data_IF_873486898014
#
_entry.id   IF_873486898014
#
_cell.length_a   1.000
_cell.length_b   1.000
_cell.length_c   1.000
_cell.angle_alpha   90.00
_cell.angle_beta   90.00
_cell.angle_gamma   90.00
#
_symmetry.space_group_name_H-M   'P 1'
#
loop_
_entity.id
_entity.type
_entity.pdbx_description
1 polymer ?
#
# COMPACT_ATOMS: atom_id res chain seq x y z
N UNK A 1 -7.12 -3.05 7.66
CA UNK A 1 -6.59 -3.89 8.17
C UNK A 1 -6.76 -5.05 6.69
N UNK A 2 -7.76 -4.85 6.17
CA UNK A 2 -7.94 -5.44 4.55
C UNK A 2 -7.10 -4.95 3.86
N UNK A 3 -6.44 -4.05 3.49
CA UNK A 3 -5.87 -3.49 2.31
C UNK A 3 -4.12 -3.74 2.09
N UNK A 4 -3.87 -4.54 3.98
CA UNK A 4 -1.98 -5.07 4.32
C UNK A 4 -2.12 -6.45 3.73
N UNK A 5 -3.56 -7.17 4.22
CA UNK A 5 -3.47 -8.50 3.87
C UNK A 5 -3.15 -8.57 2.15
N UNK A 6 -3.90 -8.11 1.91
CA UNK A 6 -4.38 -7.47 0.10
C UNK A 6 -2.46 -7.51 -0.64
N UNK A 7 -1.70 -6.75 0.28
CA UNK A 7 -1.03 -6.48 -0.04
C UNK A 7 0.14 -7.27 -0.09
N UNK A 8 0.48 -7.50 1.00
CA UNK A 8 1.11 -8.78 1.36
C UNK A 8 0.97 -10.29 0.25
N UNK A 9 -0.31 -10.46 -0.13
CA UNK A 9 -0.43 -11.59 -0.51
C UNK A 9 0.11 -11.35 -1.96
N UNK A 10 -0.21 -10.54 -2.61
CA UNK A 10 0.47 -10.52 -4.04
C UNK A 10 1.70 -9.77 -4.17
N UNK A 11 2.87 -9.36 -3.00
CA UNK A 11 3.97 -9.49 -3.56
C UNK A 11 4.47 -11.24 -2.76
N UNK A 12 3.68 -11.73 -2.10
CA UNK A 12 4.17 -12.98 -2.00
C UNK A 12 3.85 -14.00 -2.83
N UNK A 13 2.75 -13.76 -3.48
CA UNK A 13 2.22 -14.41 -4.78
C UNK A 13 3.48 -14.87 -6.29
N UNK A 14 4.10 -13.84 -5.82
CA UNK A 14 5.32 -13.90 -7.12
C UNK A 14 6.51 -14.91 -6.69
N UNK A 15 6.65 -15.87 -8.19
CA UNK A 15 7.13 -17.04 -7.98
C UNK A 15 9.15 -16.78 -6.86
N UNK A 16 9.39 -15.95 -7.75
CA UNK A 16 10.70 -15.88 -7.13
C UNK A 16 10.76 -15.30 -5.46
N UNK A 17 9.77 -14.33 -4.83
CA UNK A 17 9.54 -14.36 -3.62
C UNK A 17 9.26 -15.34 -3.02
N UNK A 18 7.83 -16.09 -3.33
CA UNK A 18 7.68 -17.13 -2.90
C UNK A 18 8.91 -18.58 -2.46
N UNK A 19 9.30 -18.58 -4.09
CA UNK A 19 10.85 -19.47 -3.77
C UNK A 19 11.66 -18.94 -2.61
N UNK A 20 12.21 -17.49 -2.56
CA UNK A 20 13.09 -16.95 -1.19
C UNK A 20 12.37 -17.68 -0.08
N UNK A 21 11.48 -16.90 0.33
CA UNK A 21 10.95 -17.22 1.38
C UNK A 21 11.21 -18.77 2.07
N UNK A 22 10.33 -19.45 0.88
CA UNK A 22 10.54 -21.17 1.54
C UNK A 22 12.03 -21.44 2.13
N UNK A 23 13.16 -21.24 0.61
CA UNK A 23 14.45 -21.60 0.51
C UNK A 23 15.22 -20.76 1.85
N UNK A 24 15.07 -19.68 2.56
CA UNK A 24 15.23 -19.29 3.67
C UNK A 24 14.87 -19.85 4.42
N UNK A 25 14.05 -19.89 4.84
CA UNK A 25 12.76 -19.89 6.14
C UNK A 25 12.84 -21.86 6.82
N UNK A 26 12.29 -22.38 5.65
CA UNK A 26 12.33 -24.05 5.41
C UNK A 26 13.57 -24.46 5.25
N UNK A 27 14.63 -24.40 4.51
CA UNK A 27 15.75 -25.28 4.03
C UNK A 27 17.10 -24.22 4.43
N UNK A 28 16.84 -23.35 5.75
CA UNK A 28 17.76 -23.00 6.16
C UNK A 28 19.02 -22.00 4.66
N UNK A 29 18.74 -21.60 3.92
CA UNK A 29 19.31 -21.02 2.50
C UNK A 29 19.42 -21.97 1.55
N UNK A 30 19.08 -23.07 1.25
CA UNK A 30 19.60 -24.10 0.78
C UNK A 30 18.63 -23.83 -0.51
N UNK A 31 18.89 -23.64 -1.65
CA UNK A 31 17.82 -23.83 -2.95
C UNK A 31 17.21 -25.16 -3.25
N UNK A 32 16.26 -25.68 -2.80
CA UNK A 32 15.22 -26.54 -3.04
C UNK A 32 14.20 -26.58 -3.65
N UNK A 33 13.66 -25.24 -3.42
CA UNK A 33 12.59 -24.63 -4.67
C UNK A 33 12.96 -23.80 -5.83
N UNK A 34 12.92 -24.06 -6.88
CA UNK A 34 13.07 -22.87 -8.23
C UNK A 34 12.14 -22.32 -8.26
N UNK A 35 12.10 -21.03 -8.74
CA UNK A 35 10.69 -20.38 -9.31
C UNK A 35 9.92 -20.95 -10.42
N UNK A 36 10.80 -21.51 -11.06
CA UNK A 36 10.12 -22.17 -12.29
C UNK A 36 9.74 -23.49 -12.36
N UNK A 37 9.45 -23.81 -11.24
CA UNK A 37 8.79 -25.16 -10.68
C UNK A 37 7.64 -25.28 -9.96
N UNK A 38 7.25 -23.81 -9.42
CA UNK A 38 6.30 -23.51 -8.64
C UNK A 38 4.87 -23.51 -9.93
N UNK A 39 4.01 -24.18 -9.23
CA UNK A 39 2.55 -23.84 -10.28
C UNK A 39 1.19 -23.04 -8.77
N UNK A 40 0.81 -21.83 -9.19
CA UNK A 40 -0.52 -21.68 -7.77
C UNK A 40 -1.25 -22.60 -7.76
N UNK A 41 -1.73 -23.13 -6.43
CA UNK A 41 -2.30 -23.78 -5.78
C UNK A 41 -3.87 -23.75 -5.76
N UNK A 42 -4.96 -24.21 -6.85
CA UNK A 42 -6.30 -23.53 -6.43
C UNK A 42 -6.60 -24.25 -5.15
N UNK A 43 -6.68 -23.55 -3.49
CA UNK A 43 -6.97 -24.54 -2.63
C UNK A 43 -7.96 -23.67 -1.83
N UNK A 44 -9.45 -23.35 -2.71
CA UNK A 44 -10.55 -23.19 -2.40
C UNK A 44 -11.49 -23.95 -1.47
N UNK A 45 -11.67 -24.49 -0.74
CA UNK A 45 -12.39 -25.39 -0.35
C UNK A 45 -13.10 -24.52 0.94
N UNK A 46 -14.62 -24.67 0.32
CA UNK A 46 -15.86 -23.96 1.05
C UNK A 46 -16.64 -25.81 2.09
N UNK A 47 -16.67 -25.10 3.32
CA UNK A 47 -17.31 -25.70 4.24
C UNK A 47 -18.70 -25.28 5.14
N UNK A 48 -19.71 -25.56 4.95
CA UNK A 48 -21.07 -25.41 5.74
C UNK A 48 -20.58 -25.19 7.03
N UNK A 49 -21.02 -24.06 7.19
CA UNK A 49 -21.03 -23.55 8.65
C UNK A 49 -22.70 -23.35 8.98
N UNK A 50 -22.98 -22.98 10.01
CA UNK A 50 -23.72 -22.33 11.10
C UNK A 50 -24.15 -20.91 10.39
N UNK A 51 -24.99 -20.31 9.40
CA UNK A 51 -24.93 -19.28 8.89
C UNK A 51 -24.49 -18.64 7.50
N UNK A 52 -24.07 -20.04 6.80
CA UNK A 52 -23.65 -20.20 5.14
C UNK A 52 -22.06 -21.09 4.89
N UNK A 53 -22.12 -20.92 3.90
CA UNK A 53 -20.78 -21.23 3.16
C UNK A 53 -19.68 -20.53 4.00
N UNK A 54 -18.43 -21.32 4.48
CA UNK A 54 -17.34 -20.25 4.64
C UNK A 54 -16.42 -20.65 3.91
N UNK A 55 -15.81 -19.98 3.51
CA UNK A 55 -14.16 -20.65 2.64
C UNK A 55 -13.15 -20.87 3.66
N UNK A 56 -12.54 -21.83 3.50
CA UNK A 56 -10.82 -21.44 4.12
C UNK A 56 -10.07 -21.83 3.33
N UNK A 57 -9.08 -21.04 3.14
CA UNK A 57 -8.08 -20.64 2.07
C UNK A 57 -7.02 -19.86 3.04
N UNK A 58 -5.56 -20.82 2.28
CA UNK A 58 -4.15 -19.92 2.78
C UNK A 58 -4.31 -18.59 1.89
N UNK A 59 -3.34 -17.98 2.28
CA UNK A 59 -3.12 -16.14 2.12
C UNK A 59 -2.51 -17.14 0.10
N UNK A 60 -1.22 -17.54 0.35
CA UNK A 60 -1.26 -17.92 -1.12
C UNK A 60 -0.49 -19.90 -1.03
N UNK A 61 -0.58 -19.91 -1.79
CA UNK A 61 -0.62 -21.66 -1.84
C UNK A 61 0.13 -22.48 -3.41
N UNK A 62 1.30 -22.80 -3.45
CA UNK A 62 2.01 -23.18 -4.36
C UNK A 62 1.96 -24.40 -4.67
N UNK A 63 2.10 -25.33 -5.74
CA UNK A 63 2.77 -26.70 -5.64
C UNK A 63 4.05 -26.17 -6.10
N UNK A 64 4.49 -27.62 -5.86
CA UNK A 64 6.30 -27.73 -6.29
C UNK A 64 6.38 -28.66 -7.03
N UNK A 65 6.86 -28.15 -8.45
CA UNK A 65 7.06 -29.70 -9.49
C UNK A 65 8.45 -29.82 -9.74
N UNK A 66 8.77 -31.26 -9.83
CA UNK A 66 9.91 -31.89 -10.46
C UNK A 66 9.22 -33.15 -11.18
N UNK A 67 10.30 -33.15 -12.40
CA UNK A 67 9.64 -33.86 -13.70
C UNK A 67 7.92 -33.84 -14.04
N UNK A 68 7.58 -32.96 -14.11
CA UNK A 68 6.48 -33.03 -14.33
C UNK A 68 5.25 -33.58 -13.33
N UNK A 69 6.05 -33.91 -11.85
CA UNK A 69 5.53 -34.56 -11.25
C UNK A 69 5.09 -33.92 -9.61
N UNK A 70 3.91 -33.57 -9.36
CA UNK A 70 3.90 -32.84 -7.53
C UNK A 70 4.35 -33.65 -6.61
N UNK A 71 5.98 -32.73 -6.14
CA UNK A 71 6.60 -33.06 -5.22
C UNK A 71 6.26 -32.60 -3.92
N UNK A 72 5.42 -31.79 -3.50
CA UNK A 72 4.83 -30.65 -2.56
C UNK A 72 3.72 -29.77 -2.61
N UNK A 73 3.01 -29.62 -1.65
CA UNK A 73 1.63 -28.59 -1.45
C UNK A 73 2.74 -27.67 -0.54
N UNK A 74 3.19 -26.13 -0.95
CA UNK A 74 4.05 -25.39 0.53
C UNK A 74 2.99 -23.71 0.30
N UNK A 75 2.03 -23.32 1.63
CA UNK A 75 1.26 -22.67 1.82
C UNK A 75 1.68 -21.41 2.39
N UNK A 76 1.59 -19.99 2.69
CA UNK A 76 2.18 -18.94 3.57
C UNK A 76 0.76 -18.86 3.87
N UNK A 77 1.04 -18.33 5.15
CA UNK A 77 -0.23 -17.66 5.78
C UNK A 77 0.04 -16.65 6.88
N UNK A 78 -0.25 -15.16 6.51
CA UNK A 78 0.13 -14.07 7.13
C UNK A 78 -0.53 -13.58 8.18
N UNK A 79 0.15 -13.44 9.38
CA UNK A 79 -0.28 -12.82 10.72
C UNK A 79 -0.11 -11.46 10.95
N UNK A 80 -0.69 -10.43 11.02
CA UNK A 80 -0.58 -9.09 11.85
C UNK A 80 -0.18 -9.21 13.16
N UNK A 81 -1.33 -9.94 13.88
CA UNK A 81 -1.61 -10.08 15.38
C UNK A 81 -1.34 -11.65 15.65
N UNK A 82 -0.81 -11.85 16.79
CA UNK A 82 -0.97 -13.22 17.13
C UNK A 82 -1.67 -13.86 17.33
N UNK A 83 -2.66 -15.10 17.04
CA UNK A 83 -3.74 -16.21 17.20
C UNK A 83 -3.48 -17.15 17.76
N UNK A 84 -4.84 -17.17 18.52
CA UNK A 84 -4.65 -18.48 19.84
C UNK A 84 -5.23 -19.47 18.46
N UNK A 85 -5.90 -19.37 17.78
CA UNK A 85 -6.16 -20.72 17.21
C UNK A 85 -5.70 -21.16 15.52
N UNK A 86 -4.43 -20.31 15.28
CA UNK A 86 -3.26 -20.73 14.70
C UNK A 86 -3.05 -21.95 14.19
N UNK A 87 -3.22 -22.72 15.31
CA UNK A 87 -2.95 -24.76 15.32
C UNK A 87 -4.05 -25.32 15.01
N UNK A 88 -5.44 -24.78 14.87
CA UNK A 88 -6.33 -25.12 14.59
C UNK A 88 -6.57 -25.02 13.44
N UNK A 89 -5.93 -23.73 12.67
CA UNK A 89 -5.99 -23.34 11.29
C UNK A 89 -5.06 -23.71 10.21
N UNK A 90 -4.40 -23.90 10.49
CA UNK A 90 -3.17 -24.72 10.08
C UNK A 90 -2.84 -26.47 10.03
N UNK A 91 -3.60 -27.39 10.80
CA UNK A 91 -4.28 -28.43 10.74
C UNK A 91 -5.99 -28.43 9.80
N UNK A 92 -6.63 -27.22 9.81
CA UNK A 92 -7.70 -27.33 8.67
C UNK A 92 -7.37 -27.24 7.57
N UNK A 93 -5.82 -26.66 7.11
CA UNK A 93 -5.74 -26.30 6.12
C UNK A 93 -4.85 -27.33 5.57
N UNK A 94 -3.74 -27.95 6.47
CA UNK A 94 -3.50 -29.44 5.55
C UNK A 94 -4.07 -30.31 5.69
N UNK A 95 -5.27 -30.49 6.38
CA UNK A 95 -5.94 -31.86 6.40
C UNK A 95 -7.04 -31.51 4.88
N UNK A 96 -7.56 -29.89 4.78
CA UNK A 96 -8.18 -30.03 3.28
C UNK A 96 -7.36 -30.07 2.30
N UNK A 97 -6.04 -29.98 2.37
CA UNK A 97 -5.25 -30.33 1.41
C UNK A 97 -4.81 -31.83 0.96
N UNK A 98 -4.94 -32.42 1.96
CA UNK A 98 -4.98 -34.26 2.56
C UNK A 98 -5.99 -34.42 1.77
N UNK A 99 -6.91 -34.15 1.89
CA UNK A 99 -8.28 -34.98 2.23
C UNK A 99 -8.77 -34.63 0.12
N UNK A 100 -8.07 -33.39 -0.44
CA UNK A 100 -8.15 -33.18 -1.84
C UNK A 100 -7.23 -33.92 -2.42
N UNK A 101 -6.02 -34.39 -2.46
CA UNK A 101 -5.30 -35.98 -2.85
C UNK A 101 -5.96 -36.89 -2.74
N UNK A 102 -7.00 -37.25 -1.62
CA UNK A 102 -7.83 -38.41 -1.42
C UNK A 102 -8.69 -38.83 -2.49
N UNK A 103 -9.80 -37.06 -2.73
CA UNK A 103 -10.74 -37.26 -3.59
C UNK A 103 -10.24 -37.01 -5.13
N UNK A 104 -9.07 -36.25 -5.40
CA UNK A 104 -8.58 -36.91 -6.98
C UNK A 104 -8.11 -38.29 -7.63
N UNK A 105 -8.82 -39.15 -6.60
CA UNK A 105 -8.74 -40.37 -7.17
C UNK A 105 -7.52 -41.18 -7.68
N UNK A 106 -6.86 -40.11 -8.66
CA UNK A 106 -5.72 -40.63 -9.88
C UNK A 106 -4.28 -41.08 -9.30
N UNK A 107 -3.91 -40.70 -7.72
CA UNK A 107 -2.70 -40.86 -7.76
C UNK A 107 -2.77 -42.05 -6.12
N UNK A 108 -2.03 -42.95 -6.20
CA UNK A 108 -1.41 -44.00 -4.94
C UNK A 108 -0.37 -43.11 -4.44
N UNK A 109 0.28 -42.07 -4.78
CA UNK A 109 0.93 -41.66 -4.34
C UNK A 109 0.77 -40.64 -3.85
N UNK A 110 0.67 -40.11 -2.44
CA UNK A 110 0.68 -38.87 -1.46
C UNK A 110 1.82 -37.80 -1.67
N UNK A 111 1.72 -36.35 -1.47
CA UNK A 111 2.71 -35.38 -1.61
C UNK A 111 2.72 -34.92 -0.27
N UNK A 112 3.79 -34.28 -0.26
CA UNK A 112 3.54 -33.47 1.27
C UNK A 112 3.24 -32.21 1.42
N UNK A 113 2.35 -31.76 2.61
CA UNK A 113 1.89 -30.34 2.50
C UNK A 113 2.65 -29.86 3.64
N UNK A 114 3.09 -28.39 3.37
CA UNK A 114 3.74 -27.87 4.50
C UNK A 114 2.98 -26.20 4.73
N UNK A 115 2.70 -25.52 5.63
CA UNK A 115 2.05 -24.45 6.02
C UNK A 115 2.90 -23.51 6.83
N UNK A 116 3.84 -22.12 6.22
CA UNK A 116 4.89 -20.93 6.67
C UNK A 116 3.68 -20.21 7.04
N UNK A 117 3.76 -20.13 8.42
CA UNK A 117 3.33 -19.02 8.73
C UNK A 117 4.20 -17.77 9.20
N UNK A 118 4.08 -16.78 8.61
CA UNK A 118 4.63 -15.42 8.81
C UNK A 118 4.36 -13.91 9.41
N UNK A 119 4.54 -14.43 10.84
CA UNK A 119 4.24 -13.37 11.79
C UNK A 119 4.94 -12.07 12.04
N UNK A 120 4.01 -11.31 11.30
CA UNK A 120 4.86 -9.67 11.24
C UNK A 120 4.01 -8.90 12.42
N UNK A 121 4.14 -9.41 13.56
CA UNK A 121 3.44 -8.54 14.67
C UNK A 121 5.12 -8.08 15.41
N UNK A 122 5.24 -7.17 15.90
CA UNK A 122 6.05 -6.56 16.96
C UNK A 122 6.52 -6.79 18.08
N UNK A 123 5.51 -7.49 18.72
CA UNK A 123 5.38 -8.28 20.09
C UNK A 123 5.65 -9.84 19.97
N UNK A 124 6.63 -10.43 20.74
CA UNK A 124 6.80 -11.65 20.65
C UNK A 124 5.13 -12.66 20.12
N UNK A 125 5.55 -13.62 20.02
CA UNK A 125 4.38 -14.79 19.74
C UNK A 125 4.37 -15.63 20.80
N UNK A 126 2.86 -15.58 22.13
CA UNK A 126 2.87 -15.82 23.00
C UNK A 126 1.83 -17.17 23.18
N UNK A 127 0.88 -17.12 22.11
CA UNK A 127 0.27 -18.51 22.44
C UNK A 127 0.84 -19.94 22.09
N UNK A 128 0.44 -20.54 22.46
CA UNK A 128 0.98 -21.88 22.31
C UNK A 128 0.79 -22.31 20.46
N UNK A 129 1.70 -22.87 20.11
CA UNK A 129 1.51 -23.67 18.81
C UNK A 129 1.39 -24.70 18.27
N UNK A 130 0.46 -25.60 19.19
CA UNK A 130 0.48 -26.87 19.08
C UNK A 130 -1.17 -27.03 19.65
N UNK A 131 -1.74 -28.22 18.94
CA UNK A 131 -3.35 -28.30 19.22
C UNK A 131 -3.60 -28.38 20.42
N UNK A 132 -2.84 -29.20 21.76
CA UNK A 132 -3.26 -29.44 22.83
C UNK A 132 -3.10 -28.39 23.93
N UNK A 133 -1.95 -27.82 23.38
CA UNK A 133 -2.01 -26.15 24.10
C UNK A 133 -3.01 -25.24 23.86
N UNK A 134 -3.82 -25.20 22.60
CA UNK A 134 -5.00 -24.58 22.40
C UNK A 134 -6.04 -24.70 23.18
N UNK A 135 -6.39 -26.67 23.45
CA UNK A 135 -7.29 -26.77 24.09
C UNK A 135 -7.67 -27.36 25.56
N UNK A 136 -8.91 -27.19 25.74
CA UNK A 136 -9.03 -27.00 27.41
C UNK A 136 -8.95 -29.22 27.25
N UNK A 137 -7.72 -29.91 27.88
CA UNK A 137 -8.21 -30.78 27.68
C UNK A 137 -8.44 -31.51 29.55
N UNK A 138 -9.41 -32.08 30.12
CA UNK A 138 -9.41 -32.99 31.43
C UNK A 138 -8.29 -33.66 30.94
N UNK A 139 -7.85 -34.01 32.46
CA UNK A 139 -6.35 -34.74 32.51
C UNK A 139 -6.56 -36.64 31.89
N UNK A 140 -7.82 -37.10 31.80
CA UNK A 140 -8.06 -38.18 31.64
C UNK A 140 -7.92 -38.44 30.12
N UNK A 141 -8.40 -37.04 29.26
CA UNK A 141 -8.18 -37.37 28.10
C UNK A 141 -6.60 -36.73 27.04
N UNK A 142 -6.11 -36.49 28.16
CA UNK A 142 -4.36 -35.90 27.68
C UNK A 142 -3.48 -37.05 26.27
N UNK A 143 -4.02 -38.01 26.91
CA UNK A 143 -3.29 -39.39 25.91
C UNK A 143 -4.04 -39.61 24.92
N UNK A 144 -5.16 -39.69 24.87
CA UNK A 144 -6.22 -39.88 23.66
C UNK A 144 -6.25 -39.15 22.50
N UNK A 145 -5.79 -37.57 22.89
CA UNK A 145 -6.03 -36.59 21.66
C UNK A 145 -4.82 -36.49 21.52
N UNK A 146 -4.55 -36.54 20.02
CA UNK A 146 -3.46 -36.48 19.05
C UNK A 146 -2.90 -34.57 18.94
N UNK A 147 -1.80 -35.17 18.89
CA UNK A 147 -1.32 -33.46 18.83
C UNK A 147 -0.80 -33.24 17.27
N UNK A 148 -0.87 -32.05 16.96
CA UNK A 148 -0.95 -31.21 15.88
C UNK A 148 -0.03 -29.41 16.29
N UNK A 149 1.46 -29.67 15.70
CA UNK A 149 2.44 -28.66 15.57
C UNK A 149 2.86 -27.79 14.77
N UNK A 150 2.13 -26.86 14.74
CA UNK A 150 2.46 -25.94 13.89
C UNK A 150 4.29 -25.32 14.18
N UNK A 151 4.90 -26.00 12.95
CA UNK A 151 6.37 -25.93 13.11
C UNK A 151 7.50 -25.12 12.48
N UNK A 152 6.47 -24.46 11.42
CA UNK A 152 6.97 -23.37 10.43
C UNK A 152 6.35 -21.97 10.55
N UNK A 153 6.21 -21.10 11.75
CA UNK A 153 5.91 -20.15 12.48
C UNK A 153 6.93 -19.44 12.70
N UNK A 154 7.25 -18.51 12.00
CA UNK A 154 8.24 -17.45 11.69
C UNK A 154 7.91 -16.03 12.43
N UNK A 155 8.23 -15.79 12.94
CA UNK A 155 8.11 -14.30 13.81
C UNK A 155 9.33 -13.19 13.01
N UNK A 156 8.69 -12.59 11.94
CA UNK A 156 9.60 -11.79 10.91
C UNK A 156 10.14 -11.13 11.93
N UNK A 157 9.66 -9.95 12.68
CA UNK A 157 10.36 -9.15 13.16
C UNK A 157 11.39 -9.43 14.09
N UNK A 158 11.70 -10.75 14.48
CA UNK A 158 12.51 -11.15 15.61
C UNK A 158 13.76 -12.26 14.55
N UNK A 159 13.44 -12.42 13.46
CA UNK A 159 14.91 -13.14 12.85
C UNK A 159 15.97 -13.04 13.14
N UNK A 160 17.02 -12.86 13.27
CA UNK A 160 18.51 -12.97 13.02
C UNK A 160 19.06 -12.29 12.00
N UNK A 161 19.57 -11.13 12.33
CA UNK A 161 20.20 -10.47 11.45
C UNK A 161 20.82 -11.13 9.80
N UNK A 162 21.51 -11.84 10.39
CA UNK A 162 22.12 -13.12 9.33
C UNK A 162 21.04 -13.69 7.87
N UNK A 163 19.79 -14.28 8.60
CA UNK A 163 18.56 -14.69 7.99
C UNK A 163 18.13 -13.65 7.39
N UNK A 164 17.81 -12.43 7.86
CA UNK A 164 17.24 -11.26 7.10
C UNK A 164 18.53 -11.06 6.02
N UNK A 165 19.32 -10.79 5.91
CA UNK A 165 20.81 -10.71 4.73
C UNK A 165 20.37 -11.82 3.71
N UNK A 166 20.21 -13.10 4.40
CA UNK A 166 20.23 -14.11 3.42
C UNK A 166 18.86 -14.20 2.10
N UNK A 167 17.89 -13.13 2.71
CA UNK A 167 16.99 -13.05 1.52
C UNK A 167 17.22 -12.69 0.37
N UNK A 168 17.18 -13.07 -0.66
CA UNK A 168 17.68 -12.53 -2.46
C UNK A 168 16.44 -11.67 -2.84
N UNK A 169 15.19 -11.86 -2.59
CA UNK A 169 14.14 -11.42 -3.75
C UNK A 169 13.53 -9.80 -2.59
N UNK A 170 12.63 -9.62 -2.93
CA UNK A 170 11.93 -8.00 -2.38
C UNK A 170 11.55 -8.39 -0.95
N UNK A 171 11.27 -9.45 -0.53
CA UNK A 171 10.66 -10.14 0.98
C UNK A 171 11.93 -9.33 2.06
N UNK A 172 13.17 -9.77 1.39
CA UNK A 172 13.95 -8.47 2.21
C UNK A 172 13.81 -7.31 2.88
N UNK A 173 13.45 -6.68 1.55
CA UNK A 173 12.74 -5.50 2.41
C UNK A 173 11.66 -5.04 3.49
N UNK A 174 10.68 -6.17 3.18
CA UNK A 174 9.75 -6.56 4.24
C UNK A 174 10.22 -7.09 5.68
N UNK A 175 11.38 -7.96 6.05
CA UNK A 175 11.68 -8.73 6.69
C UNK A 175 12.85 -7.59 7.92
N UNK A 176 13.32 -6.35 6.80
CA UNK A 176 13.95 -5.38 7.36
C UNK A 176 13.26 -4.43 7.95
N UNK A 177 12.10 -4.07 7.44
CA UNK A 177 11.53 -3.14 7.67
C UNK A 177 10.51 -3.47 8.35
N UNK A 178 10.45 -4.69 9.09
CA UNK A 178 9.60 -4.77 10.54
C UNK A 178 10.57 -5.15 11.56
N UNK A 179 11.37 -5.72 11.35
CA UNK A 179 13.18 -5.76 12.24
C UNK A 179 12.77 -4.37 12.57
N UNK A 180 13.45 -3.33 11.98
CA UNK A 180 13.86 -1.87 12.27
C UNK A 180 12.77 -1.52 12.85
N UNK A 181 11.04 -1.47 12.53
CA UNK A 181 10.35 -1.11 12.99
C UNK A 181 10.11 -1.27 14.85
N UNK A 182 10.51 -2.78 14.75
CA UNK A 182 11.15 -3.48 16.43
C UNK A 182 11.83 -2.72 16.99
N UNK A 183 13.04 -2.64 16.21
CA UNK A 183 13.99 -2.20 17.06
C UNK A 183 14.46 -0.93 17.67
N UNK A 184 14.11 -0.06 15.90
CA UNK A 184 14.40 1.51 15.89
C UNK A 184 13.14 1.70 16.22
N UNK A 185 12.22 2.07 15.76
CA UNK A 185 10.78 2.62 15.91
C UNK A 185 10.60 3.37 14.94
N UNK A 186 11.37 3.29 13.00
CA UNK A 186 11.14 3.69 12.06
C UNK A 186 12.03 2.77 11.05
N UNK A 187 12.02 2.97 9.81
CA UNK A 187 12.49 2.38 8.37
C UNK A 187 12.93 3.22 7.88
N UNK A 188 14.61 2.79 7.44
CA UNK A 188 15.00 3.11 6.59
C UNK A 188 15.99 2.04 5.56
N UNK A 189 14.97 2.61 4.72
CA UNK A 189 15.72 1.07 3.13
C UNK A 189 16.96 1.10 2.65
N UNK A 190 17.86 0.14 2.74
CA UNK A 190 19.07 0.56 1.94
C UNK A 190 18.97 0.70 0.11
N UNK A 191 19.72 1.89 0.04
CA UNK A 191 19.20 2.46 -1.35
C UNK A 191 19.95 1.68 -2.54
N UNK A 192 20.98 0.67 -2.46
CA UNK A 192 21.61 0.64 -3.46
C UNK A 192 21.11 -1.22 -3.97
N UNK A 193 20.55 -1.42 -2.79
CA UNK A 193 19.21 -3.01 -3.21
C UNK A 193 18.22 -2.71 -4.50
N UNK A 194 18.66 -3.92 -5.13
CA UNK A 194 17.90 -4.15 -6.27
C UNK A 194 16.25 -4.52 -6.00
N UNK A 195 15.31 -3.94 -6.38
CA UNK A 195 13.83 -4.16 -6.41
C UNK A 195 13.13 -4.81 -7.65
N UNK A 196 12.87 -6.01 -7.83
CA UNK A 196 12.42 -6.59 -8.46
C UNK A 196 10.65 -6.67 -8.41
N UNK A 197 9.81 -6.19 -7.70
CA UNK A 197 8.46 -5.85 -7.66
C UNK A 197 8.34 -4.71 -7.14
N UNK A 198 8.51 -3.43 -7.65
CA UNK A 198 8.57 -2.16 -7.22
C UNK A 198 7.17 -1.84 -6.39
N UNK A 199 5.99 -2.33 -7.00
CA UNK A 199 4.59 -1.72 -6.64
C UNK A 199 3.96 -2.86 -5.92
N UNK A 200 4.23 -3.78 -5.96
CA UNK A 200 3.52 -4.22 -4.63
C UNK A 200 4.48 -4.50 -3.56
N UNK A 201 5.69 -4.08 -3.91
CA UNK A 201 6.64 -4.30 -2.29
C UNK A 201 6.60 -2.61 -1.75
N UNK A 202 5.98 -1.19 -2.71
CA UNK A 202 5.82 -0.05 -2.07
C UNK A 202 4.59 -0.48 -1.26
N UNK A 203 3.16 -1.13 -1.64
CA UNK A 203 1.98 -1.01 -1.35
C UNK A 203 2.31 -1.82 0.23
N UNK A 204 2.82 -3.16 0.50
CA UNK A 204 3.44 -3.81 1.77
C UNK A 204 4.21 -2.69 2.84
N UNK A 205 5.47 -2.06 2.29
CA UNK A 205 5.76 -1.40 3.09
C UNK A 205 4.93 -0.02 3.32
N UNK A 206 4.23 0.77 2.86
CA UNK A 206 3.22 1.69 2.90
C UNK A 206 2.03 1.14 4.31
N UNK A 207 1.90 -0.09 3.69
CA UNK A 207 1.33 -0.85 5.07
C UNK A 207 1.23 -1.13 6.16
N UNK A 208 2.74 -1.41 6.35
CA UNK A 208 3.82 -1.78 7.50
C UNK A 208 4.29 -0.15 8.54
N UNK A 209 4.47 0.51 7.31
CA UNK A 209 5.16 1.82 7.90
C UNK A 209 4.24 3.11 8.41
N UNK A 210 2.94 2.66 7.27
CA UNK A 210 1.62 3.41 7.73
C UNK A 210 1.76 4.71 6.78
N UNK A 211 3.02 4.75 6.28
CA UNK A 211 3.24 5.98 5.00
C UNK A 211 2.70 5.78 3.60
N UNK A 212 1.61 6.60 3.58
CA UNK A 212 1.08 6.40 2.08
C UNK A 212 1.08 7.39 1.18
N UNK A 213 2.50 7.77 1.47
CA UNK A 213 3.53 8.78 0.77
C UNK A 213 4.02 7.60 -0.77
N UNK A 214 4.22 6.57 -0.21
CA UNK A 214 4.51 5.20 -0.98
C UNK A 214 3.11 5.08 -2.33
N UNK A 215 2.22 4.26 -1.49
CA UNK A 215 1.06 4.56 -2.44
C UNK A 215 0.69 5.52 -3.43
N UNK A 216 0.93 7.14 -2.40
CA UNK A 216 0.66 8.17 -3.80
C UNK A 216 1.10 8.29 -4.92
N UNK A 217 1.97 8.31 -4.80
CA UNK A 217 3.50 8.57 -5.53
C UNK A 217 3.18 6.93 -6.75
N UNK A 218 2.87 5.90 -6.51
CA UNK A 218 2.50 4.67 -7.05
C UNK A 218 1.79 5.18 -9.15
N UNK A 219 0.38 5.96 -8.60
CA UNK A 219 -0.03 6.21 -9.56
C UNK A 219 0.85 7.09 -10.71
N UNK A 220 2.00 7.50 -10.61
CA UNK A 220 2.51 8.58 -11.61
C UNK A 220 3.90 7.80 -12.08
N UNK A 221 3.96 6.92 -11.74
CA UNK A 221 5.19 6.40 -12.12
C UNK A 221 4.64 5.39 -13.74
N UNK A 222 4.98 5.38 -15.17
CA UNK A 222 5.03 5.33 -15.98
C UNK A 222 5.65 3.57 -16.13
N UNK A 223 5.35 2.68 -16.25
CA UNK A 223 5.73 1.27 -15.67
C UNK A 223 6.71 1.39 -17.04
N UNK A 224 7.81 1.72 -16.70
CA UNK A 224 8.83 0.40 -17.78
C UNK A 224 9.09 -0.45 -17.43
N UNK A 225 8.43 -1.54 -18.33
CA UNK A 225 8.09 -2.64 -18.35
C UNK A 225 9.74 -3.30 -18.02
N UNK A 226 9.77 -4.36 -16.94
CA UNK A 226 10.86 -5.15 -16.86
C UNK A 226 12.16 -5.28 -16.82
N UNK A 227 12.44 -3.81 -16.01
CA UNK A 227 13.81 -3.12 -15.32
C UNK A 227 13.68 -3.83 -14.10
N UNK A 228 15.14 -4.38 -13.52
CA UNK A 228 15.27 -4.28 -12.10
C UNK A 228 15.88 -2.95 -12.03
N UNK A 229 15.66 -2.25 -10.65
CA UNK A 229 16.10 -0.84 -10.03
C UNK A 229 16.25 -0.73 -9.13
N UNK A 230 17.01 0.30 -8.54
CA UNK A 230 17.31 -0.14 -7.09
C UNK A 230 16.15 0.79 -5.98
N UNK A 231 16.37 0.90 -5.02
CA UNK A 231 15.07 1.36 -4.30
C UNK A 231 15.42 3.03 -4.11
N UNK A 232 16.41 3.26 -4.00
CA UNK A 232 16.96 4.83 -4.20
C UNK A 232 16.53 5.17 -5.86
N UNK A 233 16.47 5.03 -6.88
CA UNK A 233 16.54 5.32 -8.52
C UNK A 233 15.04 5.51 -8.46
N UNK A 234 14.05 4.34 -7.78
CA UNK A 234 12.70 4.16 -7.64
C UNK A 234 11.94 5.41 -6.40
N UNK A 235 12.88 5.74 -6.11
CA UNK A 235 12.44 6.62 -5.20
C UNK A 235 12.40 8.14 -5.58
N UNK A 236 13.65 8.44 -6.17
CA UNK A 236 14.42 9.11 -6.93
C UNK A 236 13.28 10.35 -8.27
N UNK A 237 12.83 8.65 -9.18
CA UNK A 237 12.07 8.74 -9.72
C UNK A 237 10.48 9.46 -9.41
N UNK A 238 10.02 8.91 -8.84
CA UNK A 238 8.91 9.38 -7.44
C UNK A 238 8.78 10.34 -7.50
N UNK A 239 9.95 10.77 -6.43
CA UNK A 239 9.86 12.56 -6.26
C UNK A 239 10.24 13.31 -6.95
N UNK A 240 10.71 13.23 -8.09
CA UNK A 240 10.85 14.14 -9.46
C UNK A 240 9.80 13.75 -9.85
N UNK A 241 9.46 13.18 -10.15
CA UNK A 241 7.71 13.25 -11.06
C UNK A 241 6.78 14.08 -9.95
N UNK A 242 6.55 13.85 -8.15
CA UNK A 242 5.91 14.29 -7.95
C UNK A 242 6.27 15.76 -7.70
N UNK A 243 7.73 16.11 -7.83
CA UNK A 243 8.11 17.73 -7.60
C UNK A 243 7.41 18.26 -9.40
N UNK A 244 7.42 17.80 -10.16
CA UNK A 244 7.52 18.12 -11.22
C UNK A 244 5.54 18.92 -11.54
N UNK A 245 5.00 17.45 -11.21
CA UNK A 245 3.80 17.66 -11.39
C UNK A 245 3.02 18.81 -10.14
N UNK A 246 3.82 18.92 -8.99
CA UNK A 246 3.28 19.71 -7.88
C UNK A 246 3.59 21.15 -8.56
N UNK A 247 4.61 21.28 -9.20
CA UNK A 247 5.41 22.56 -9.90
C UNK A 247 4.23 23.24 -11.10
N UNK A 248 3.39 22.03 -11.85
CA UNK A 248 2.58 22.16 -12.63
C UNK A 248 1.15 23.04 -12.57
N UNK A 249 1.03 21.93 -11.43
CA UNK A 249 -0.37 22.58 -10.74
C UNK A 249 -0.36 23.78 -10.14
N UNK A 250 0.60 23.98 -9.40
CA UNK A 250 0.52 25.49 -8.83
C UNK A 250 1.23 26.57 -9.98
N UNK A 251 1.15 25.62 -10.86
CA UNK A 251 1.69 27.18 -12.16
C UNK A 251 0.39 27.47 -13.00
N UNK A 252 -0.81 26.07 -13.43
CA UNK A 252 -1.92 26.61 -13.69
C UNK A 252 -3.00 27.02 -12.74
N UNK A 253 -2.76 26.59 -11.51
CA UNK A 253 -3.80 27.32 -10.05
C UNK A 253 -3.25 29.00 -10.80
N UNK A 254 -2.05 29.33 -10.53
CA UNK A 254 -1.98 30.65 -10.49
C UNK A 254 -2.15 31.62 -11.59
N UNK A 255 -1.86 30.91 -13.08
CA UNK A 255 -2.25 31.43 -13.90
C UNK A 255 -3.55 31.74 -14.35
N UNK A 256 -4.10 30.58 -13.66
CA UNK A 256 -6.00 30.55 -13.61
C UNK A 256 -6.86 32.09 -12.46
N UNK A 257 -5.89 32.20 -11.00
CA UNK A 257 -6.29 32.82 -10.58
C UNK A 257 -5.70 34.38 -10.67
N UNK A 258 -4.79 33.94 -11.32
CA UNK A 258 -4.41 35.60 -12.18
C UNK A 258 -5.19 36.51 -12.92
N UNK A 259 -5.27 35.07 -14.00
CA UNK A 259 -6.04 35.80 -15.03
C UNK A 259 -7.64 35.85 -14.77
N UNK A 260 -8.05 35.20 -13.66
CA UNK A 260 -9.93 35.80 -12.90
C UNK A 260 -9.23 37.11 -12.41
N UNK A 261 -8.53 37.37 -11.50
CA UNK A 261 -8.23 38.85 -10.95
C UNK A 261 -7.62 40.23 -11.38
N UNK A 262 -6.87 39.83 -13.06
CA UNK A 262 -6.85 40.63 -13.76
C UNK A 262 -8.03 41.08 -14.62
N UNK A 263 -8.68 39.35 -14.83
CA UNK A 263 -10.45 40.06 -15.48
C UNK A 263 -11.30 40.65 -14.91
N UNK A 264 -11.12 40.17 -13.47
CA UNK A 264 -12.26 41.14 -12.78
C UNK A 264 -11.96 42.49 -11.99
N UNK A 265 -10.70 42.91 -12.15
CA UNK A 265 -10.12 44.69 -12.02
C UNK A 265 -10.28 45.15 -13.06
N UNK A 266 -9.99 44.62 -14.26
CA UNK A 266 -9.97 45.19 -16.02
C UNK A 266 -11.73 45.76 -15.94
N UNK A 267 -12.44 44.75 -15.81
CA UNK A 267 -14.01 45.26 -15.71
C UNK A 267 -13.92 45.79 -14.61
N UNK A 268 -13.99 45.90 -13.42
CA UNK A 268 -13.78 47.08 -12.43
C UNK A 268 -13.70 48.72 -13.16
N UNK A 269 -12.28 48.44 -13.44
CA UNK A 269 -11.68 49.88 -13.93
C UNK A 269 -12.71 50.43 -15.40
N UNK A 270 -12.95 49.33 -15.97
CA UNK A 270 -14.50 49.91 -17.21
C UNK A 270 -15.06 50.71 -16.88
N UNK A 271 -15.83 49.54 -15.72
CA UNK A 271 -17.33 50.30 -14.86
C UNK A 271 -17.04 51.81 -14.62
N UNK A 272 -15.83 51.79 -13.85
CA UNK A 272 -15.39 53.24 -12.75
C UNK A 272 -15.00 54.24 -13.92
N UNK A 273 -14.38 53.84 -15.50
CA UNK A 273 -14.14 54.88 -16.53
C UNK A 273 -15.59 55.26 -17.15
N UNK A 274 -16.56 54.50 -17.11
CA UNK A 274 -17.90 55.10 -17.52
C UNK A 274 -18.41 55.50 -16.46
N UNK A 275 -18.58 55.23 -15.36
CA UNK A 275 -18.97 56.28 -14.31
C UNK A 275 -18.63 57.52 -13.98
N UNK A 276 -17.27 57.57 -14.78
CA UNK A 276 -16.77 59.17 -14.73
C UNK A 276 -17.18 59.93 -15.80
N UNK A 277 -17.49 59.45 -17.31
CA UNK A 277 -18.08 59.64 -18.18
C UNK A 277 -19.54 60.47 -17.80
N UNK A 278 -20.41 59.52 -17.28
CA UNK A 278 -21.69 59.99 -16.63
C UNK A 278 -21.75 60.46 -15.87
N UNK A 279 -20.83 61.21 -14.82
CA UNK A 279 -20.61 62.12 -13.76
C UNK A 279 -20.28 63.17 -14.64
N UNK A 280 -19.30 63.56 -15.69
CA UNK A 280 -18.87 64.37 -16.60
C UNK A 280 -19.97 64.88 -17.40
N UNK A 281 -21.02 64.12 -17.94
CA UNK A 281 -22.54 64.76 -18.51
C UNK A 281 -23.79 64.81 -17.63
N UNK A 282 -23.65 64.99 -16.20
CA UNK A 282 -24.17 65.65 -15.43
C UNK A 282 -25.56 64.53 -15.32
N UNK A 283 -25.35 63.09 -15.23
CA UNK A 283 -26.29 62.48 -15.05
C UNK A 283 -26.82 62.50 -13.76
N UNK A 284 -27.44 62.17 -13.29
CA UNK A 284 -28.29 61.69 -11.54
C UNK A 284 -27.55 60.48 -11.31
N UNK A 285 -27.10 60.37 -9.74
CA UNK A 285 -26.41 59.63 -9.09
C UNK A 285 -27.50 57.87 -9.06
N UNK A 286 -28.54 58.04 -9.43
CA UNK A 286 -29.07 57.01 -9.23
C UNK A 286 -29.28 56.18 -10.70
N UNK A 287 -29.17 56.94 -11.83
CA UNK A 287 -28.32 56.21 -13.27
C UNK A 287 -27.26 55.99 -13.40
N UNK A 288 -26.15 57.08 -12.54
CA UNK A 288 -25.13 56.20 -12.92
C UNK A 288 -24.97 55.10 -11.86
N UNK A 289 -25.01 54.74 -11.18
CA UNK A 289 -25.27 53.45 -10.31
C UNK A 289 -25.46 52.68 -11.01
N UNK A 290 -26.86 52.53 -11.95
CA UNK A 290 -27.74 51.74 -12.09
C UNK A 290 -26.92 51.53 -13.74
N UNK A 291 -26.45 52.15 -14.30
CA UNK A 291 -25.93 52.21 -15.88
C UNK A 291 -24.21 51.83 -15.75
N UNK A 292 -23.57 52.09 -14.79
CA UNK A 292 -22.35 51.75 -14.75
C UNK A 292 -22.45 50.90 -13.62
N UNK A 293 -23.03 49.98 -13.19
CA UNK A 293 -23.45 48.95 -12.38
C UNK A 293 -22.04 48.71 -11.07
N UNK A 294 -22.55 50.03 -10.80
CA UNK A 294 -21.27 50.60 -9.22
C UNK A 294 -21.77 51.08 -7.89
N UNK A 295 -21.58 50.29 -7.02
CA UNK A 295 -22.07 50.77 -5.95
C UNK A 295 -22.10 52.07 -5.37
N UNK A 296 -23.90 52.66 -4.64
CA UNK A 296 -23.28 53.86 -4.24
C UNK A 296 -22.07 54.30 -3.49
N UNK A 297 -21.39 53.83 -2.76
CA UNK A 297 -20.23 53.74 -1.90
C UNK A 297 -18.77 53.98 -2.84
N UNK A 298 -19.19 53.26 -4.08
CA UNK A 298 -17.87 53.60 -4.72
C UNK A 298 -17.80 54.79 -5.37
N UNK A 299 -19.35 55.18 -6.48
CA UNK A 299 -19.73 56.16 -7.22
C UNK A 299 -19.37 57.39 -5.83
N UNK A 300 -19.39 57.28 -4.54
CA UNK A 300 -18.87 58.80 -3.68
C UNK A 300 -17.52 58.73 -3.73
N UNK A 301 -16.86 58.00 -3.88
CA UNK A 301 -15.24 57.72 -3.80
C UNK A 301 -14.87 58.06 -5.05
N UNK A 302 -15.42 58.02 -6.32
CA UNK A 302 -15.21 58.82 -7.58
C UNK A 302 -15.24 59.75 -7.31
N UNK A 303 -16.53 60.31 -6.79
CA UNK A 303 -16.41 62.05 -6.83
C UNK A 303 -15.62 62.70 -5.96
N UNK A 304 -15.53 62.12 -4.67
CA UNK A 304 -13.97 62.83 -3.80
C UNK A 304 -12.84 62.07 -4.83
N UNK A 305 -12.62 62.03 -5.36
CA UNK A 305 -11.07 61.72 -6.05
C UNK A 305 -11.45 62.76 -7.11
N UNK A 306 -12.17 62.31 -8.41
CA UNK A 306 -12.34 63.92 -9.51
C UNK A 306 -11.80 65.32 -8.63
N UNK A 307 -13.26 65.54 -7.38
CA UNK A 307 -12.17 67.06 -6.72
C UNK A 307 -10.77 67.33 -5.71
N UNK A 308 -10.86 65.95 -5.43
CA UNK A 308 -9.39 66.01 -5.22
C UNK A 308 -8.46 66.23 -6.75
N UNK A 309 -8.63 65.30 -7.64
CA UNK A 309 -7.63 65.35 -9.02
C UNK A 309 -7.79 66.96 -9.85
N UNK A 310 -8.41 67.65 -9.54
CA UNK A 310 -9.38 68.95 -9.39
C UNK A 310 -8.52 69.92 -8.86
N UNK A 311 -8.20 69.75 -7.23
CA UNK A 311 -7.15 71.33 -6.62
C UNK A 311 -6.04 70.60 -6.79
N UNK A 312 -5.41 69.75 -7.66
CA UNK A 312 -3.98 69.74 -7.69
C UNK A 312 -3.40 70.49 -9.10
N UNK A 313 -2.92 71.51 -9.09
CA UNK A 313 -2.71 72.28 -9.85
C UNK A 313 -1.29 71.74 -10.62
N UNK A 314 -0.95 71.61 -11.96
CA UNK A 314 -0.30 70.98 -13.19
C UNK A 314 0.94 71.85 -12.47
N UNK A 315 2.01 71.45 -11.77
CA UNK A 315 3.63 72.36 -11.82
C UNK A 315 4.41 71.69 -13.04
N UNK A 316 3.78 72.24 -14.04
CA UNK A 316 4.83 71.94 -15.27
C UNK A 316 6.24 72.11 -14.83
N UNK A 317 7.40 71.47 -14.81
CA UNK A 317 8.58 71.79 -14.89
C UNK A 317 9.33 70.89 -15.88
#
# INVERSE_FOLDING_TARGET
>A
MHDRDIAEKQLFDYDDVFADIVNVLLFHGRRVVDAGQLETARDKDAYAATGGLREMERDVSKLVRSDGLVVSLIGIENQSRADRSMALRVMGYDALAYRKQLLDGKRMDFYPVATVVLAFGLKPWTYPRDLKGVLRIADEYKDCVSNYTVKNLFEVAFLPREVIESFTSDFYFVADCVWQLRTKGIYTYPPDREVGHLFALMRVLAALTGDRRFVKMMGKVSMDEGGKTTMAKALDTIWNGGKAEGKAEGLAEGKAEGKAEGLAEGKAKQKEAFARKLLNAHFSDADIISYAEISAQRLKELKEQMVSEEKTPYSRQ
#
